data_IF_280167353283
#
_entry.id   IF_280167353283
#
_cell.length_a   1.000
_cell.length_b   1.000
_cell.length_c   1.000
_cell.angle_alpha   90.00
_cell.angle_beta   90.00
_cell.angle_gamma   90.00
#
_symmetry.space_group_name_H-M   'P 1'
#
loop_
_entity.id
_entity.type
_entity.pdbx_description
1 polymer ?
#
# COMPACT_ATOMS: atom_id res chain seq x y z
N UNK A 1 -24.13 -2.53 3.29
CA UNK A 1 -23.14 -2.43 4.14
C UNK A 1 -21.83 -2.23 3.83
N UNK A 2 -21.66 -2.49 2.54
CA UNK A 2 -20.59 -2.99 1.42
C UNK A 2 -19.73 -1.19 1.20
N UNK A 3 -20.62 0.15 1.91
CA UNK A 3 -19.79 1.19 1.34
C UNK A 3 -18.39 1.82 2.03
N UNK A 4 -17.81 0.76 2.91
CA UNK A 4 -17.28 1.49 3.90
C UNK A 4 -15.91 0.99 3.73
N UNK A 5 -15.50 -0.18 2.68
CA UNK A 5 -14.53 -0.73 2.62
C UNK A 5 -13.66 -0.43 1.56
N UNK A 6 -12.45 -0.22 1.24
CA UNK A 6 -11.58 0.23 0.57
C UNK A 6 -10.61 -1.18 0.27
N UNK A 7 -9.42 -1.56 -0.81
CA UNK A 7 -9.04 -2.69 -1.13
C UNK A 7 -7.21 -1.99 -1.99
N UNK A 8 -6.17 -2.24 -2.20
CA UNK A 8 -5.45 -2.11 -2.46
C UNK A 8 -5.04 -3.33 -3.08
N UNK A 9 -5.08 -3.11 -4.23
CA UNK A 9 -4.51 -4.02 -5.49
C UNK A 9 -2.70 -3.98 -5.70
N UNK A 10 -2.31 -5.07 -5.11
CA UNK A 10 -1.02 -5.40 -5.74
C UNK A 10 -0.33 -5.57 -7.04
N UNK A 11 -1.08 -6.10 -7.54
CA UNK A 11 -1.39 -6.13 -9.36
C UNK A 11 -2.55 -5.22 -10.16
N UNK A 12 -2.51 -4.80 -11.17
CA UNK A 12 -3.46 -4.79 -12.15
C UNK A 12 -4.61 -5.76 -12.12
N UNK A 13 -5.71 -5.60 -11.75
CA UNK A 13 -7.04 -6.63 -11.61
C UNK A 13 -8.04 -5.69 -12.17
N UNK A 14 -8.95 -6.41 -12.85
CA UNK A 14 -9.74 -5.87 -14.06
C UNK A 14 -11.30 -5.96 -13.46
N UNK A 15 -11.41 -5.44 -12.31
CA UNK A 15 -12.88 -5.35 -11.37
C UNK A 15 -13.50 -4.51 -11.00
N UNK A 16 -14.56 -4.41 -10.94
CA UNK A 16 -15.65 -3.49 -10.85
C UNK A 16 -15.50 -2.08 -9.98
N UNK A 17 -14.47 -2.54 -9.36
CA UNK A 17 -13.91 -1.38 -7.89
C UNK A 17 -13.87 0.16 -8.56
N UNK A 18 -14.13 1.03 -8.02
CA UNK A 18 -13.59 2.66 -8.23
C UNK A 18 -12.29 2.36 -7.93
N UNK A 19 -11.28 2.91 -8.69
CA UNK A 19 -10.27 3.18 -8.77
C UNK A 19 -10.27 4.69 -8.15
N UNK A 20 -9.47 5.24 -6.96
CA UNK A 20 -9.56 6.28 -6.27
C UNK A 20 -8.17 7.22 -6.23
N UNK A 21 -7.32 6.06 -6.30
CA UNK A 21 -5.43 6.45 -6.09
C UNK A 21 -4.67 5.03 -6.70
N UNK A 22 -3.12 6.00 -6.68
CA UNK A 22 -2.24 4.46 -6.77
C UNK A 22 -0.95 4.99 -6.02
N UNK A 23 -0.62 3.82 -5.80
CA UNK A 23 0.51 3.53 -4.74
C UNK A 23 1.79 3.14 -5.23
N UNK A 24 3.30 3.63 -5.24
CA UNK A 24 4.29 3.31 -5.84
C UNK A 24 4.85 1.93 -5.21
N UNK A 25 3.83 1.57 -4.24
CA UNK A 25 4.85 0.61 -3.12
C UNK A 25 4.15 -0.52 -3.35
N UNK A 26 5.23 -2.05 -3.31
CA UNK A 26 4.58 -3.31 -3.67
C UNK A 26 4.35 -3.47 -2.26
N UNK A 27 3.18 -4.22 -2.03
CA UNK A 27 3.07 -4.88 -0.59
C UNK A 27 3.06 -6.23 -0.68
N UNK A 28 3.31 -6.50 -2.53
CA UNK A 28 3.21 -8.32 -2.29
C UNK A 28 4.50 -8.57 -3.48
N UNK A 29 5.48 -9.59 -3.44
CA UNK A 29 6.06 -10.46 -4.44
C UNK A 29 6.31 -11.35 -3.34
N UNK A 30 6.48 -12.08 -4.23
CA UNK A 30 6.78 -14.02 -4.34
C UNK A 30 8.32 -14.57 -4.07
N UNK A 31 9.18 -13.35 -4.86
CA UNK A 31 10.48 -13.38 -4.66
C UNK A 31 10.64 -13.30 -3.08
N UNK A 32 9.83 -12.54 -2.15
CA UNK A 32 9.84 -12.44 -0.86
C UNK A 32 9.57 -12.96 0.58
N UNK A 33 10.26 -12.95 1.14
CA UNK A 33 10.01 -14.36 2.23
C UNK A 33 10.00 -13.23 3.87
N UNK A 34 8.63 -12.92 4.05
CA UNK A 34 7.58 -13.52 3.67
C UNK A 34 6.95 -12.85 2.67
N UNK A 35 6.10 -13.38 1.62
CA UNK A 35 5.58 -12.56 0.23
C UNK A 35 4.84 -11.42 0.21
N UNK A 36 3.91 -11.12 2.03
CA UNK A 36 3.52 -10.00 1.68
C UNK A 36 3.77 -9.78 2.71
N UNK A 37 3.71 -7.89 3.37
CA UNK A 37 4.14 -7.28 4.47
C UNK A 37 3.67 -7.02 5.36
N UNK A 38 2.15 -7.26 4.80
CA UNK A 38 0.89 -6.49 5.79
C UNK A 38 0.37 -8.12 6.42
N UNK A 39 0.23 -8.05 7.94
CA UNK A 39 -0.74 -9.25 8.53
C UNK A 39 -2.27 -8.44 8.67
N UNK A 40 -3.07 -9.58 9.28
CA UNK A 40 -4.46 -9.17 9.89
C UNK A 40 -3.77 -8.34 10.98
N UNK A 41 -4.54 -7.46 11.46
CA UNK A 41 -4.68 -6.66 12.63
C UNK A 41 -3.71 -5.63 12.27
N UNK A 42 -2.73 -5.31 11.00
CA UNK A 42 -2.35 -4.06 10.80
C UNK A 42 -2.89 -2.92 10.62
N UNK A 43 -2.63 -1.74 10.91
CA UNK A 43 -3.44 -0.53 10.26
C UNK A 43 -2.25 0.09 9.45
N UNK A 44 -3.13 0.51 8.35
CA UNK A 44 -2.62 1.44 7.23
C UNK A 44 -3.12 2.55 7.23
N UNK A 45 -2.32 3.68 7.21
CA UNK A 45 -2.68 5.18 7.13
C UNK A 45 -2.25 5.30 5.52
N UNK A 46 -3.09 5.85 4.96
CA UNK A 46 -2.58 6.45 3.28
C UNK A 46 -2.38 8.00 3.55
N UNK A 47 -1.47 8.34 2.76
CA UNK A 47 -0.66 9.75 2.83
C UNK A 47 -0.53 9.79 1.79
N UNK A 48 -1.59 11.05 1.51
CA UNK A 48 -1.32 11.69 -0.17
C UNK A 48 0.03 12.61 -0.45
N UNK A 49 0.76 11.97 -1.56
CA UNK A 49 1.53 12.68 -1.88
C UNK A 49 1.74 13.48 -3.40
N UNK A 50 2.67 14.31 -3.79
CA UNK A 50 2.54 14.79 -5.12
C UNK A 50 3.09 13.75 -5.74
N UNK A 51 3.29 14.56 -7.43
CA UNK A 51 3.51 13.63 -8.70
C UNK A 51 5.14 12.89 -8.89
N UNK A 52 5.82 14.30 -7.76
CA UNK A 52 6.96 14.50 -7.92
C UNK A 52 7.57 13.22 -6.68
N UNK A 53 7.32 13.35 -5.86
CA UNK A 53 7.41 12.20 -4.73
C UNK A 53 6.78 10.97 -5.01
N UNK A 54 5.80 10.81 -5.69
CA UNK A 54 5.26 9.51 -6.17
C UNK A 54 6.39 8.89 -7.40
N UNK A 55 6.83 9.86 -8.36
CA UNK A 55 7.95 8.95 -9.24
C UNK A 55 9.43 8.79 -8.86
N UNK A 56 9.83 9.48 -7.59
CA UNK A 56 10.97 9.59 -6.72
C UNK A 56 10.78 8.27 -5.91
N UNK A 57 9.86 7.65 -5.45
CA UNK A 57 9.29 6.76 -4.30
C UNK A 57 9.75 5.66 -5.38
N UNK A 58 8.60 5.45 -6.88
CA UNK A 58 8.70 4.71 -7.84
C UNK A 58 10.25 4.16 -8.10
N UNK A 59 11.06 4.86 -7.81
CA UNK A 59 12.67 4.28 -8.68
C UNK A 59 13.33 3.89 -7.20
N UNK A 60 12.59 4.05 -5.68
CA UNK A 60 13.31 3.74 -4.40
C UNK A 60 12.59 1.80 -4.82
N UNK A 61 13.93 1.20 -5.05
CA UNK A 61 13.92 -0.30 -4.81
C UNK A 61 13.49 -0.79 -3.38
N UNK A 62 12.41 -1.11 -2.98
CA UNK A 62 11.72 -2.42 -1.68
C UNK A 62 12.14 -1.77 -0.30
N UNK A 63 13.04 -0.90 -0.18
CA UNK A 63 13.64 -0.43 1.19
C UNK A 63 13.72 0.78 1.96
N UNK A 64 13.14 1.79 1.31
CA UNK A 64 13.54 2.97 1.61
C UNK A 64 12.38 3.59 2.51
N UNK A 65 11.22 2.71 3.16
CA UNK A 65 9.52 3.20 3.53
C UNK A 65 9.95 2.28 5.04
N UNK A 66 10.13 3.66 6.12
CA UNK A 66 10.08 2.71 7.87
C UNK A 66 8.81 2.67 7.55
N UNK A 67 8.84 1.77 7.97
CA UNK A 67 7.14 1.25 8.50
C UNK A 67 7.10 1.35 10.10
N UNK A 68 6.35 2.79 9.88
CA UNK A 68 6.80 3.37 11.75
C UNK A 68 5.92 2.77 12.33
N UNK A 69 6.06 1.68 13.46
CA UNK A 69 4.88 1.27 14.43
C UNK A 69 4.36 2.23 14.81
N UNK A 70 3.16 2.81 14.28
CA UNK A 70 2.77 4.22 15.14
C UNK A 70 1.82 3.24 16.11
N UNK A 71 1.53 3.56 17.43
CA UNK A 71 0.77 3.09 18.32
C UNK A 71 -0.92 3.73 17.99
N UNK A 72 -1.20 2.90 17.19
CA UNK A 72 -2.95 3.38 17.14
C UNK A 72 -3.38 3.15 18.22
N UNK A 73 -3.20 4.09 18.86
CA UNK A 73 -4.18 4.01 20.72
C UNK A 73 -5.61 4.34 20.11
N UNK A 74 -6.16 3.35 20.44
CA UNK A 74 -7.55 3.19 20.45
C UNK A 74 -8.75 4.60 20.90
#
# INVERSE_FOLDING_TARGET
MEERQTGIHPCEALDGWRVTGRMPIKLFDISWQPPVILKPGDVIKLVPVSEKELRELRSLSKLAYKLEPEDVRE
#
